data_IF_314600973503
#
_entry.id   IF_314600973503
#
_cell.length_a   1.000
_cell.length_b   1.000
_cell.length_c   1.000
_cell.angle_alpha   90.00
_cell.angle_beta   90.00
_cell.angle_gamma   90.00
#
_symmetry.space_group_name_H-M   'P 1'
#
loop_
_entity.id
_entity.type
_entity.pdbx_description
1 polymer ?
#
# COMPACT_ATOMS: atom_id res chain seq x y z
N UNK A 1 45.17 12.76 -8.79
CA UNK A 1 44.21 11.33 -8.29
C UNK A 1 43.12 11.10 -9.45
N UNK A 2 42.40 10.50 -10.31
CA UNK A 2 41.44 10.31 -11.14
C UNK A 2 40.33 9.50 -10.09
N UNK A 3 39.46 10.02 -8.95
CA UNK A 3 38.76 8.88 -8.41
C UNK A 3 37.64 8.43 -8.97
N UNK A 4 37.55 7.35 -9.36
CA UNK A 4 36.53 6.24 -9.92
C UNK A 4 35.27 6.35 -8.88
N UNK A 5 34.42 6.69 -9.09
CA UNK A 5 33.23 6.24 -7.81
C UNK A 5 32.46 5.18 -8.74
N UNK A 6 32.78 4.36 -7.26
CA UNK A 6 31.50 2.98 -8.86
C UNK A 6 30.74 3.29 -7.59
N UNK A 7 29.73 3.04 -8.35
CA UNK A 7 28.20 3.08 -8.47
C UNK A 7 28.05 1.43 -7.86
N UNK A 8 27.70 1.21 -6.68
CA UNK A 8 27.69 -0.34 -6.16
C UNK A 8 25.74 -0.25 -6.74
N UNK A 9 25.30 -0.27 -7.81
CA UNK A 9 24.14 -0.55 -7.64
C UNK A 9 23.86 -2.25 -7.30
N UNK A 10 23.41 -1.80 -6.11
CA UNK A 10 22.36 -2.67 -5.33
C UNK A 10 21.30 -3.38 -5.73
N UNK A 11 21.46 -4.67 -6.61
CA UNK A 11 20.45 -5.45 -7.28
C UNK A 11 19.72 -6.29 -6.61
N UNK A 12 18.88 -5.56 -5.37
CA UNK A 12 18.02 -6.11 -4.73
C UNK A 12 16.70 -7.17 -5.69
N UNK A 13 17.47 -8.17 -6.39
CA UNK A 13 16.41 -9.39 -6.92
C UNK A 13 15.62 -9.51 -6.07
N UNK A 14 14.79 -9.50 -5.81
CA UNK A 14 13.89 -9.64 -5.03
C UNK A 14 13.07 -10.85 -5.92
N UNK A 15 14.00 -12.18 -6.16
CA UNK A 15 13.44 -13.55 -6.86
C UNK A 15 12.01 -14.02 -6.25
N UNK A 16 11.32 -13.30 -5.85
CA UNK A 16 10.17 -14.44 -5.38
C UNK A 16 9.37 -15.35 -6.32
N UNK A 17 10.16 -16.52 -6.04
CA UNK A 17 9.49 -17.70 -6.79
C UNK A 17 8.49 -17.79 -5.66
N UNK A 18 7.25 -17.73 -6.21
CA UNK A 18 5.74 -18.27 -5.26
C UNK A 18 5.26 -19.04 -5.87
N UNK A 19 5.43 -20.30 -5.45
CA UNK A 19 4.41 -21.24 -6.29
C UNK A 19 3.23 -21.51 -6.09
N UNK A 20 2.29 -20.75 -7.11
CA UNK A 20 1.11 -20.16 -6.78
C UNK A 20 0.17 -21.32 -5.77
N UNK A 21 -0.01 -21.10 -4.71
CA UNK A 21 -1.53 -21.26 -4.00
C UNK A 21 -2.65 -20.59 -4.79
N UNK A 22 -3.65 -21.41 -5.33
CA UNK A 22 -4.98 -21.15 -5.74
C UNK A 22 -5.36 -20.38 -3.89
N UNK A 23 -5.52 -19.38 -3.60
CA UNK A 23 -6.08 -18.82 -2.48
C UNK A 23 -7.52 -18.79 -3.05
N UNK A 24 -8.53 -19.35 -1.94
CA UNK A 24 -9.83 -18.95 -2.51
C UNK A 24 -10.37 -17.73 -2.83
N UNK A 25 -11.16 -17.12 -3.77
CA UNK A 25 -11.88 -16.30 -3.93
C UNK A 25 -12.84 -16.36 -2.88
N UNK A 26 -12.93 -15.80 -1.67
CA UNK A 26 -14.07 -15.49 -1.01
C UNK A 26 -14.89 -14.44 -1.90
N UNK A 27 -15.57 -14.68 -3.00
CA UNK A 27 -16.89 -13.61 -3.78
C UNK A 27 -17.61 -13.27 -2.49
N UNK A 28 -17.32 -12.32 -1.69
CA UNK A 28 -18.63 -11.35 -1.12
C UNK A 28 -19.22 -10.84 -1.97
N UNK A 29 -20.71 -11.85 -2.50
CA UNK A 29 -21.54 -11.67 -3.40
C UNK A 29 -22.53 -10.77 -1.94
N UNK A 30 -22.80 -9.61 -1.91
CA UNK A 30 -23.78 -9.11 -0.53
C UNK A 30 -24.64 -8.64 -2.00
N UNK A 31 -25.85 -9.19 -2.20
CA UNK A 31 -26.84 -9.52 -2.63
C UNK A 31 -28.05 -7.87 -2.40
N UNK A 32 -27.59 -6.99 -1.84
CA UNK A 32 -27.97 -5.54 -1.54
C UNK A 32 -27.75 -4.85 -2.64
N UNK A 33 -28.77 -4.50 -2.73
CA UNK A 33 -29.34 -3.09 -4.42
C UNK A 33 -28.92 -2.01 -4.17
N UNK A 34 -27.54 -2.24 -3.33
CA UNK A 34 -26.39 -0.88 -3.19
C UNK A 34 -25.53 -1.38 -4.32
N UNK A 35 -25.29 -1.87 -5.66
CA UNK A 35 -24.65 -2.70 -6.43
C UNK A 35 -23.96 -1.34 -7.28
N UNK A 36 -23.93 -0.27 -7.42
CA UNK A 36 -23.17 1.19 -7.55
C UNK A 36 -21.73 1.19 -6.82
N UNK A 37 -21.87 0.87 -5.70
CA UNK A 37 -20.09 1.30 -5.09
C UNK A 37 -19.51 -0.19 -4.98
N UNK A 38 -18.55 -0.39 -6.00
CA UNK A 38 -17.72 -1.29 -5.33
C UNK A 38 -17.46 -1.22 -3.57
N UNK A 39 -17.57 -2.59 -3.15
CA UNK A 39 -17.42 -2.82 -1.73
C UNK A 39 -15.95 -2.20 -1.83
N UNK A 40 -15.84 -1.25 -0.73
CA UNK A 40 -14.69 -1.01 0.01
C UNK A 40 -13.65 -1.85 0.17
N UNK A 41 -13.06 -2.37 -0.61
CA UNK A 41 -12.08 -3.86 -0.57
C UNK A 41 -10.70 -2.97 -0.61
N UNK A 42 -9.97 -3.42 0.82
CA UNK A 42 -8.26 -3.21 1.25
C UNK A 42 -7.81 -3.95 0.36
N UNK A 43 -6.63 -3.63 0.07
CA UNK A 43 -4.87 -3.95 -0.53
C UNK A 43 -4.52 -5.11 0.67
N UNK A 44 -5.49 -6.12 0.91
CA UNK A 44 -5.44 -6.92 1.88
C UNK A 44 -5.82 -8.53 1.00
N UNK A 45 -5.37 -9.23 1.48
CA UNK A 45 -5.64 -11.09 1.11
C UNK A 45 -5.44 -11.35 -0.09
N UNK A 46 -3.87 -10.70 -0.81
CA UNK A 46 -3.19 -10.69 -1.98
C UNK A 46 -4.20 -9.95 -3.02
N UNK A 47 -4.95 -8.95 -2.67
CA UNK A 47 -5.25 -7.74 -3.71
C UNK A 47 -4.08 -6.96 -3.81
N UNK A 48 -3.14 -6.54 -2.73
CA UNK A 48 -2.10 -5.97 -3.06
C UNK A 48 -0.72 -6.57 -3.74
N UNK A 49 -0.72 -8.06 -4.12
CA UNK A 49 -0.20 -8.24 -5.02
C UNK A 49 -0.30 -8.17 -6.25
N UNK A 50 -1.70 -8.15 -6.96
CA UNK A 50 -2.45 -7.88 -7.67
C UNK A 50 -2.21 -6.49 -8.71
N UNK A 51 -2.45 -5.33 -7.48
CA UNK A 51 -2.23 -4.15 -7.34
C UNK A 51 -0.42 -4.11 -7.70
N UNK A 52 -0.10 -4.55 -7.05
CA UNK A 52 1.83 -4.22 -7.47
C UNK A 52 2.19 -5.32 -9.10
N UNK A 53 1.34 -5.61 -9.26
CA UNK A 53 1.66 -6.24 -11.19
C UNK A 53 1.02 -5.55 -11.62
N UNK A 54 -0.37 -5.12 -11.72
CA UNK A 54 -0.93 -4.00 -11.92
C UNK A 54 -0.32 -2.37 -12.54
N UNK A 55 0.47 -1.68 -11.17
CA UNK A 55 1.44 -0.93 -11.24
C UNK A 55 2.71 -1.13 -12.08
N UNK A 56 3.38 -2.20 -11.99
CA UNK A 56 4.28 -2.64 -12.64
C UNK A 56 4.23 -2.84 -14.40
N UNK A 57 3.35 -3.12 -14.57
CA UNK A 57 3.09 -3.25 -15.81
C UNK A 57 2.47 -1.84 -16.78
N UNK A 58 1.52 -1.30 -15.78
CA UNK A 58 1.09 0.19 -16.41
C UNK A 58 1.47 1.62 -16.08
N UNK A 59 2.31 1.29 -15.23
CA UNK A 59 2.95 2.59 -14.54
C UNK A 59 4.51 2.28 -13.80
N UNK A 60 5.18 1.25 -14.77
CA UNK A 60 5.89 0.85 -14.26
C UNK A 60 7.78 1.58 -13.58
N UNK A 61 7.36 2.68 -14.34
CA UNK A 61 8.31 3.85 -14.29
C UNK A 61 8.00 4.35 -12.42
N UNK A 62 6.95 4.49 -12.33
CA UNK A 62 6.94 4.58 -10.95
C UNK A 62 6.82 3.49 -9.75
N UNK A 63 6.57 2.38 -10.50
CA UNK A 63 6.82 1.15 -9.57
C UNK A 63 8.42 0.80 -9.24
N UNK A 64 9.15 2.09 -9.90
CA UNK A 64 10.79 1.51 -8.90
C UNK A 64 11.10 3.17 -8.55
N UNK A 65 10.19 3.95 -7.60
CA UNK A 65 10.34 4.92 -7.11
C UNK A 65 10.94 4.57 -5.44
N UNK A 66 11.21 5.25 -4.88
CA UNK A 66 10.98 5.23 -3.03
C UNK A 66 9.80 5.44 -2.91
N UNK A 67 8.80 6.23 -3.64
CA UNK A 67 7.60 6.59 -3.08
C UNK A 67 6.63 5.09 -3.19
N UNK A 68 6.84 3.97 -4.37
CA UNK A 68 6.30 3.22 -4.28
C UNK A 68 6.70 2.20 -3.22
N UNK A 69 7.79 1.89 -3.08
CA UNK A 69 8.69 1.29 -1.97
C UNK A 69 7.94 1.42 -0.66
N UNK A 70 8.12 2.87 -0.57
CA UNK A 70 7.56 3.44 0.80
C UNK A 70 5.77 3.06 1.01
N UNK A 71 4.97 3.23 0.05
CA UNK A 71 3.71 2.65 0.21
C UNK A 71 3.48 1.26 0.24
N UNK A 72 4.41 0.43 -0.65
CA UNK A 72 4.12 -1.02 -0.58
C UNK A 72 4.78 -1.56 0.92
N UNK A 73 5.58 -0.94 1.89
CA UNK A 73 6.36 -1.42 2.61
C UNK A 73 5.51 -1.48 3.92
N UNK A 74 4.46 -0.06 4.32
CA UNK A 74 3.93 -0.15 5.44
C UNK A 74 2.19 -1.04 4.56
N UNK A 75 1.82 -1.12 3.80
CA UNK A 75 0.91 -1.70 2.73
C UNK A 75 0.87 -3.24 3.70
N UNK A 76 2.33 -4.04 3.23
CA UNK A 76 2.74 -5.22 3.54
C UNK A 76 3.16 -5.28 4.89
N UNK A 77 3.33 -4.43 5.70
CA UNK A 77 3.55 -4.62 6.97
C UNK A 77 2.39 -4.72 7.86
N UNK A 78 0.77 -4.00 7.27
CA UNK A 78 -0.24 -3.56 7.85
C UNK A 78 -0.95 -5.34 7.54
N UNK A 79 -0.77 -5.65 6.29
CA UNK A 79 -1.46 -6.69 5.87
C UNK A 79 -0.30 -8.14 6.79
N UNK A 80 0.47 -7.89 7.16
CA UNK A 80 1.74 -9.14 7.98
C UNK A 80 1.05 -9.42 9.27
N UNK A 81 0.45 -7.87 9.74
CA UNK A 81 0.25 -8.18 11.11
C UNK A 81 -0.14 -6.39 11.51
N UNK A 82 -1.61 -6.50 11.73
CA UNK A 82 -2.00 -4.68 11.54
C UNK A 82 -1.80 -3.90 12.79
N UNK A 83 -1.40 -4.13 13.72
CA UNK A 83 -0.75 -3.85 15.00
C UNK A 83 0.66 -3.32 14.92
N UNK A 84 1.32 -3.92 14.50
CA UNK A 84 2.77 -3.53 13.67
C UNK A 84 2.94 -2.02 13.12
N UNK A 85 2.01 -1.47 12.67
CA UNK A 85 2.44 -0.43 11.96
C UNK A 85 1.97 0.67 12.74
N UNK A 86 1.64 0.11 14.16
CA UNK A 86 1.76 1.34 15.18
C UNK A 86 3.09 1.32 15.76
N UNK A 87 4.34 0.74 15.33
CA UNK A 87 5.37 1.18 15.72
C UNK A 87 6.30 2.36 14.70
N UNK A 88 5.40 2.63 13.62
CA UNK A 88 6.30 3.00 12.73
C UNK A 88 6.07 4.64 13.18
N UNK A 89 7.44 5.19 12.74
CA UNK A 89 8.12 6.69 13.66
C UNK A 89 6.94 7.54 12.73
N UNK A 90 7.23 8.57 13.56
CA UNK A 90 6.11 9.67 12.89
C UNK A 90 6.73 10.36 11.72
N UNK A 91 7.74 9.88 11.43
CA UNK A 91 8.91 10.50 10.13
C UNK A 91 8.32 9.78 9.17
N UNK A 92 8.04 8.47 9.35
CA UNK A 92 8.07 7.38 8.39
C UNK A 92 6.29 6.89 7.63
N UNK A 93 5.34 7.58 8.97
CA UNK A 93 4.16 7.90 8.71
C UNK A 93 3.83 8.41 7.71
N UNK A 94 4.60 10.00 7.84
CA UNK A 94 4.58 11.11 7.09
C UNK A 94 5.37 11.04 5.30
N UNK A 95 5.94 9.85 5.26
CA UNK A 95 6.84 9.34 4.14
C UNK A 95 5.60 8.75 3.18
N UNK A 96 4.71 7.60 3.94
CA UNK A 96 3.71 7.05 3.76
C UNK A 96 2.60 7.76 3.58
N UNK A 97 2.30 8.59 4.03
CA UNK A 97 1.33 9.77 3.74
C UNK A 97 1.95 10.40 2.33
N UNK A 98 2.36 10.40 1.98
CA UNK A 98 3.57 11.35 0.87
C UNK A 98 3.13 10.33 -0.17
N UNK A 99 3.98 9.21 -0.05
CA UNK A 99 3.91 8.21 -0.89
C UNK A 99 2.46 7.61 -1.24
N UNK A 100 1.55 7.78 -0.10
CA UNK A 100 -0.34 7.77 -0.96
C UNK A 100 -0.44 8.25 -2.18
N UNK A 101 -0.55 9.39 -1.67
CA UNK A 101 -0.15 10.42 -1.96
C UNK A 101 -0.07 10.68 -3.96
N UNK A 102 1.16 10.27 -3.90
CA UNK A 102 2.05 9.66 -5.28
C UNK A 102 0.97 8.92 -5.61
N UNK A 103 0.76 7.93 -4.81
CA UNK A 103 -0.03 6.23 -5.93
C UNK A 103 -1.61 6.95 -5.92
N UNK A 104 -1.99 8.35 -5.58
CA UNK A 104 -3.68 8.40 -6.40
C UNK A 104 -2.94 8.95 -7.47
N UNK A 105 -2.20 10.12 -6.94
CA UNK A 105 -2.06 10.59 -8.93
C UNK A 105 -1.21 9.84 -9.78
N UNK A 106 -0.56 8.98 -9.56
CA UNK A 106 -0.14 8.48 -10.58
C UNK A 106 -1.34 7.40 -11.28
N UNK A 107 -2.14 6.99 -10.23
CA UNK A 107 -3.06 6.33 -10.78
C UNK A 107 -4.53 6.97 -11.41
N UNK A 108 -4.67 8.40 -11.56
CA UNK A 108 -5.33 9.13 -11.42
C UNK A 108 -5.43 9.80 -13.03
N UNK A 109 -4.02 9.56 -13.46
CA UNK A 109 -3.33 9.85 -15.04
C UNK A 109 -3.90 8.47 -15.68
N UNK A 110 -4.21 6.81 -15.22
CA UNK A 110 -4.25 6.07 -15.72
C UNK A 110 -5.80 6.32 -15.92
N UNK A 111 -6.56 5.96 -17.49
CA UNK A 111 -7.91 6.15 -17.84
C UNK A 111 -8.76 5.28 -18.30
N UNK A 112 -8.27 4.04 -17.34
CA UNK A 112 -8.90 2.85 -17.04
C UNK A 112 -9.23 2.34 -15.80
N UNK A 113 -10.37 1.24 -16.19
CA UNK A 113 -11.67 1.37 -14.90
C UNK A 113 -10.54 0.60 -13.84
N UNK A 114 -9.30 -0.14 -14.20
CA UNK A 114 -9.06 -1.22 -13.17
C UNK A 114 -7.96 0.02 -12.13
N UNK A 115 -7.40 1.16 -12.53
CA UNK A 115 -7.02 2.01 -12.17
C UNK A 115 -8.01 3.01 -11.00
N UNK A 116 -8.88 3.27 -11.48
CA UNK A 116 -10.31 3.50 -10.49
C UNK A 116 -10.28 2.46 -9.08
N UNK A 117 -10.37 1.61 -9.61
CA UNK A 117 -10.78 0.67 -8.43
C UNK A 117 -9.21 0.81 -7.72
N UNK A 118 -8.38 0.41 -7.96
CA UNK A 118 -6.93 0.10 -7.28
C UNK A 118 -6.78 1.91 -6.40
N UNK A 119 -7.15 2.67 -6.90
CA UNK A 119 -6.88 3.83 -6.60
C UNK A 119 -7.93 4.24 -5.17
N UNK A 120 -9.05 3.58 -5.70
CA UNK A 120 -10.23 3.29 -4.20
C UNK A 120 -9.89 2.60 -2.87
N UNK A 121 -9.21 1.45 -3.87
CA UNK A 121 -8.38 0.49 -2.58
C UNK A 121 -7.37 0.86 -1.89
N UNK A 122 -6.45 1.47 -2.92
CA UNK A 122 -5.17 2.30 -1.76
C UNK A 122 -5.82 3.57 -1.18
N UNK A 123 -6.47 4.31 -1.48
CA UNK A 123 -7.15 5.39 -0.06
C UNK A 123 -7.63 4.72 0.78
N UNK A 124 -8.57 3.97 0.41
CA UNK A 124 -9.11 2.93 1.97
C UNK A 124 -8.03 1.82 2.79
N UNK A 125 -7.28 1.78 2.36
CA UNK A 125 -6.43 1.17 2.88
C UNK A 125 -5.36 2.44 3.97
N UNK A 126 -5.08 3.16 3.02
CA UNK A 126 -4.75 4.46 3.76
C UNK A 126 -5.20 4.73 4.69
N UNK A 127 -6.78 4.88 4.96
CA UNK A 127 -7.83 5.47 5.95
C UNK A 127 -7.75 4.68 6.95
N UNK A 128 -7.26 3.26 6.49
CA UNK A 128 -7.84 2.47 7.65
C UNK A 128 -6.12 2.87 8.74
N UNK A 129 -5.36 2.45 7.84
CA UNK A 129 -3.54 2.66 8.83
C UNK A 129 -3.19 3.94 9.22
N UNK A 130 -4.02 5.49 9.10
CA UNK A 130 -4.40 6.47 9.40
C UNK A 130 -4.75 6.35 10.61
N UNK A 131 -6.60 5.74 10.62
CA UNK A 131 -7.16 5.24 11.73
C UNK A 131 -6.49 4.67 13.25
N UNK A 132 -5.70 3.76 12.92
CA UNK A 132 -5.10 3.43 13.73
C UNK A 132 -3.83 4.16 14.35
N UNK A 133 -3.11 5.11 13.63
CA UNK A 133 -2.57 6.13 14.20
C UNK A 133 -2.93 6.69 15.08
N UNK A 134 -3.62 7.94 14.54
CA UNK A 134 -5.15 8.51 15.28
C UNK A 134 -5.29 7.65 16.21
N UNK A 135 -6.48 7.01 16.44
CA UNK A 135 -6.80 5.84 17.77
C UNK A 135 -5.71 5.86 18.50
N UNK A 136 -4.34 5.64 18.45
CA UNK A 136 -3.39 5.05 19.34
C UNK A 136 -2.82 6.18 19.75
N UNK A 137 -2.88 7.26 18.77
CA UNK A 137 -2.16 8.61 19.75
C UNK A 137 -3.45 9.16 20.75
N UNK A 138 -4.67 8.96 20.58
CA UNK A 138 -5.68 9.47 21.72
C UNK A 138 -5.72 8.53 23.04
N UNK A 139 -5.35 7.62 22.56
CA UNK A 139 -4.68 6.31 23.79
C UNK A 139 -3.90 6.57 24.84
N UNK A 140 -2.76 6.96 23.92
CA UNK A 140 -1.42 7.37 24.76
C UNK A 140 -1.75 8.87 25.74
N UNK A 141 -2.38 9.74 25.00
CA UNK A 141 -2.29 11.03 25.35
C UNK A 141 -3.36 11.04 26.50
N UNK A 142 -4.66 9.73 26.43
CA UNK A 142 -5.64 9.60 27.54
C UNK A 142 -4.80 9.12 28.90
N UNK A 143 -3.48 8.27 28.70
CA UNK A 143 -2.74 7.60 29.47
C UNK A 143 -1.33 8.76 30.59
N UNK A 144 -1.21 9.24 29.39
CA UNK A 144 -0.02 10.37 30.22
C UNK A 144 -0.80 12.00 31.38
N UNK A 145 -2.06 11.35 31.12
CA UNK A 145 -2.87 12.35 32.00
C UNK A 145 -3.40 11.99 32.81
N UNK A 146 -2.89 10.74 33.22
CA UNK A 146 -3.48 9.77 34.32
C UNK A 146 -2.39 9.47 35.56
#
# INVERSE_FOLDING_TARGET
MKSRVIFASVVLGLGLVITQANAATTTNTDDSPAATKPASAMLVNGSQVQFAAYMGHNVGKFAQTTNWTNFMSVVSLYNQSPAAVLNISPADRAKFNEAAAQVTNTLAKQKDANASLWMHQADHTTRMINFLWNANQSAVEAADIQ
#
